data_IF_463838187734
#
_entry.id   IF_463838187734
#
_cell.length_a   1.000
_cell.length_b   1.000
_cell.length_c   1.000
_cell.angle_alpha   90.00
_cell.angle_beta   90.00
_cell.angle_gamma   90.00
#
_symmetry.space_group_name_H-M   'P 1'
#
loop_
_entity.id
_entity.type
_entity.pdbx_description
1 polymer ?
#
# COMPACT_ATOMS: atom_id res chain seq x y z
N UNK A 1 -4.86 -21.67 16.21
CA UNK A 1 -4.66 -21.21 15.07
C UNK A 1 -2.99 -20.31 15.19
N UNK A 2 -2.25 -20.34 14.23
CA UNK A 2 -0.97 -20.02 14.27
C UNK A 2 -0.80 -17.95 14.00
N UNK A 3 -0.35 -17.11 14.86
CA UNK A 3 -0.27 -16.02 14.12
C UNK A 3 1.35 -15.48 14.59
N UNK A 4 1.53 -14.28 13.67
CA UNK A 4 3.01 -13.72 13.78
C UNK A 4 2.66 -12.07 14.82
N UNK A 5 3.60 -12.38 15.79
CA UNK A 5 3.50 -11.87 17.03
C UNK A 5 4.48 -11.13 17.32
N UNK A 6 4.91 -9.58 18.01
CA UNK A 6 5.29 -8.79 18.05
C UNK A 6 6.22 -9.23 19.53
N UNK A 7 7.47 -9.06 19.84
CA UNK A 7 7.94 -9.26 21.12
C UNK A 7 8.40 -8.00 21.54
N UNK A 8 9.16 -7.96 20.75
CA UNK A 8 10.28 -6.26 21.56
C UNK A 8 10.75 -5.81 19.84
N UNK A 9 11.47 -5.04 19.90
CA UNK A 9 12.33 -4.60 18.37
C UNK A 9 13.20 -5.59 18.02
N UNK A 10 13.34 -5.84 16.85
CA UNK A 10 13.96 -6.50 15.68
C UNK A 10 13.51 -8.21 16.38
N UNK A 11 12.46 -8.01 16.85
CA UNK A 11 12.17 -9.81 17.33
C UNK A 11 10.43 -10.21 16.77
N UNK A 12 10.32 -10.83 16.18
CA UNK A 12 8.93 -11.82 15.72
C UNK A 12 8.93 -13.39 16.17
N UNK A 13 7.96 -13.58 16.45
CA UNK A 13 7.77 -14.97 17.31
C UNK A 13 6.21 -15.40 16.43
N UNK A 14 5.97 -16.78 16.42
CA UNK A 14 4.70 -17.22 16.28
C UNK A 14 3.99 -17.79 17.19
N UNK A 15 2.99 -17.42 17.80
CA UNK A 15 2.58 -17.63 18.59
C UNK A 15 0.96 -18.70 18.54
N UNK A 16 0.60 -19.01 19.22
CA UNK A 16 -0.51 -20.12 19.34
C UNK A 16 -1.69 -19.55 19.96
N UNK A 17 -2.52 -18.82 19.33
CA UNK A 17 -4.05 -18.62 20.01
C UNK A 17 -5.28 -19.03 19.77
N UNK A 18 -6.63 -19.13 20.25
CA UNK A 18 -7.84 -19.51 19.91
C UNK A 18 -7.86 -19.05 18.31
N UNK A 19 -8.40 -19.74 17.46
CA UNK A 19 -9.60 -19.41 16.26
C UNK A 19 -10.71 -17.87 16.52
N UNK A 20 -10.33 -17.17 15.98
CA UNK A 20 -11.36 -15.64 16.16
C UNK A 20 -12.67 -16.33 15.79
N UNK A 21 -13.70 -15.63 16.67
CA UNK A 21 -15.12 -15.83 16.15
C UNK A 21 -15.70 -14.39 15.32
N UNK A 22 -16.88 -15.01 15.36
CA UNK A 22 -17.83 -13.64 14.89
C UNK A 22 -18.04 -13.14 16.38
N UNK A 23 -17.81 -11.75 16.53
CA UNK A 23 -18.13 -10.64 17.89
C UNK A 23 -19.29 -9.61 17.49
N UNK A 24 -19.54 -9.63 16.39
CA UNK A 24 -20.64 -8.60 15.87
C UNK A 24 -21.18 -9.16 14.51
N UNK A 25 -22.53 -8.30 14.44
CA UNK A 25 -23.14 -9.31 13.38
C UNK A 25 -23.04 -8.67 11.51
N UNK A 26 -21.90 -7.79 11.61
CA UNK A 26 -20.79 -6.78 10.89
C UNK A 26 -20.09 -7.75 10.29
N UNK A 27 -19.49 -8.39 11.65
CA UNK A 27 -18.08 -9.40 10.71
C UNK A 27 -17.97 -10.74 10.04
N UNK A 28 -16.81 -10.47 9.41
CA UNK A 28 -16.44 -11.61 8.70
C UNK A 28 -14.98 -12.21 9.55
N UNK A 29 -15.22 -13.59 9.51
CA UNK A 29 -13.78 -14.86 9.81
C UNK A 29 -13.08 -15.26 8.20
N UNK A 30 -11.86 -14.81 8.65
CA UNK A 30 -11.07 -15.01 6.96
C UNK A 30 -9.80 -15.93 7.34
N UNK A 31 -10.21 -17.00 6.73
CA UNK A 31 -9.01 -17.86 6.13
C UNK A 31 -8.11 -17.44 5.27
N UNK A 32 -6.58 -17.19 5.88
CA UNK A 32 -5.87 -15.68 5.13
C UNK A 32 -5.41 -17.28 4.26
N UNK A 33 -4.96 -16.81 3.10
CA UNK A 33 -3.82 -17.58 1.76
C UNK A 33 -2.98 -16.65 1.77
N UNK A 34 -2.67 -15.26 1.41
CA UNK A 34 -1.49 -14.75 2.02
C UNK A 34 -1.71 -13.59 2.38
N UNK A 35 -0.52 -13.36 2.93
CA UNK A 35 -0.48 -11.81 3.82
C UNK A 35 1.28 -11.61 3.38
N UNK A 36 1.79 -10.15 3.77
CA UNK A 36 2.60 -9.91 3.76
C UNK A 36 3.86 -8.87 4.76
N UNK A 37 4.51 -8.21 4.97
CA UNK A 37 4.95 -6.97 5.44
C UNK A 37 5.22 -6.36 4.51
N UNK A 38 4.78 -5.44 5.48
CA UNK A 38 4.72 -3.57 4.80
C UNK A 38 5.66 -2.59 5.66
N UNK A 39 6.63 -2.12 4.49
CA UNK A 39 7.63 -0.56 4.94
C UNK A 39 6.74 -0.18 6.72
N UNK A 40 6.11 0.46 6.73
CA UNK A 40 5.07 0.27 7.96
C UNK A 40 5.93 -0.11 9.31
N UNK A 41 5.41 -1.69 8.93
CA UNK A 41 5.63 -2.42 10.06
C UNK A 41 7.18 -2.17 10.73
N UNK A 42 8.26 -1.81 9.46
CA UNK A 42 9.45 -2.13 10.25
C UNK A 42 9.85 -0.52 10.85
N UNK A 43 8.65 -0.13 11.11
CA UNK A 43 9.06 1.55 12.13
C UNK A 43 8.89 0.86 13.29
N UNK A 44 7.66 0.13 13.90
CA UNK A 44 7.79 -0.31 15.65
C UNK A 44 8.79 -2.17 15.45
N UNK A 45 9.05 -2.43 14.47
CA UNK A 45 10.31 -3.31 14.55
C UNK A 45 11.49 -2.83 14.71
N UNK A 46 11.96 -1.81 14.79
CA UNK A 46 12.94 -0.79 14.33
C UNK A 46 12.89 -0.23 15.76
N UNK A 47 12.15 -0.30 16.77
CA UNK A 47 11.52 0.55 17.93
C UNK A 47 11.28 2.01 17.69
N UNK A 48 11.41 2.28 16.43
CA UNK A 48 10.56 3.97 16.08
C UNK A 48 9.57 4.55 16.54
N UNK A 49 8.99 3.48 16.79
CA UNK A 49 7.32 3.39 17.01
C UNK A 49 7.04 2.48 18.14
N UNK A 50 6.02 3.10 19.08
CA UNK A 50 6.02 2.07 20.29
C UNK A 50 4.85 1.20 19.67
N UNK A 51 5.05 0.12 19.90
CA UNK A 51 3.92 -1.27 20.28
C UNK A 51 3.99 -2.76 21.23
N UNK A 52 3.06 -2.31 21.77
CA UNK A 52 2.96 -3.27 22.94
C UNK A 52 3.40 -4.52 22.38
N UNK A 53 4.21 -5.29 23.38
CA UNK A 53 4.97 -6.71 23.71
C UNK A 53 3.21 -7.78 23.58
N UNK A 54 3.11 -9.00 22.77
CA UNK A 54 2.41 -9.64 22.57
C UNK A 54 0.83 -9.32 21.38
N UNK A 55 1.37 -8.06 20.85
CA UNK A 55 0.76 -7.85 19.59
C UNK A 55 0.78 -8.10 18.48
N UNK A 56 -0.74 -9.29 17.88
CA UNK A 56 -0.69 -9.53 16.80
C UNK A 56 0.39 -8.46 14.99
N UNK A 57 0.77 -8.65 14.72
CA UNK A 57 1.25 -8.52 13.01
C UNK A 57 0.13 -8.31 11.70
N UNK A 58 0.81 -8.12 10.74
CA UNK A 58 0.31 -7.42 9.50
C UNK A 58 -1.09 -6.37 9.47
N UNK A 59 -1.40 -6.14 8.08
CA UNK A 59 -2.35 -5.44 7.35
C UNK A 59 -2.92 -5.46 6.32
N UNK A 60 -1.97 -6.79 5.59
CA UNK A 60 -2.31 -6.88 3.89
C UNK A 60 -2.74 -8.65 3.96
N UNK A 61 -3.63 -8.48 3.88
CA UNK A 61 -3.80 -10.25 3.31
C UNK A 61 -4.69 -10.05 2.02
N UNK A 62 -4.88 -11.62 1.46
CA UNK A 62 -5.72 -11.94 0.56
C UNK A 62 -6.48 -13.36 1.66
N UNK A 63 -7.38 -13.91 1.19
CA UNK A 63 -8.14 -15.20 1.65
C UNK A 63 -9.21 -15.68 1.77
N UNK A 64 -10.33 -16.75 2.15
CA UNK A 64 -11.06 -17.06 1.89
C UNK A 64 -12.06 -16.61 3.14
N UNK A 65 -13.52 -16.23 2.81
CA UNK A 65 -14.31 -16.43 4.15
C UNK A 65 -14.56 -17.79 4.44
N UNK A 66 -14.65 -17.78 6.04
CA UNK A 66 -14.80 -18.95 6.62
C UNK A 66 -15.85 -18.93 7.40
N UNK A 67 -16.40 -17.68 8.14
CA UNK A 67 -17.36 -17.21 8.12
C UNK A 67 -18.14 -16.16 8.16
N UNK A 68 -19.30 -15.45 8.22
CA UNK A 68 -19.88 -14.45 8.33
C UNK A 68 -20.87 -13.98 9.38
N UNK A 69 -20.87 -12.89 9.68
CA UNK A 69 -22.10 -12.21 10.67
C UNK A 69 -23.59 -12.20 10.08
N UNK A 70 -24.60 -12.23 10.96
CA UNK A 70 -26.10 -12.12 10.32
C UNK A 70 -26.41 -10.88 9.37
N UNK A 71 -25.81 -9.58 9.55
CA UNK A 71 -25.88 -8.69 8.73
C UNK A 71 -24.97 -8.40 7.81
N UNK A 72 -23.85 -9.62 7.45
CA UNK A 72 -23.02 -9.65 6.31
C UNK A 72 -23.85 -10.14 5.50
N UNK A 73 -23.97 -9.52 4.19
CA UNK A 73 -24.24 -9.45 2.45
C UNK A 73 -23.77 -9.41 1.26
N UNK A 74 -22.93 -9.14 1.44
CA UNK A 74 -21.66 -8.68 0.35
C UNK A 74 -20.43 -9.93 -0.37
N UNK A 75 -20.27 -10.92 0.78
CA UNK A 75 -20.11 -12.03 0.91
C UNK A 75 -20.18 -13.30 1.40
N UNK A 76 -19.93 -14.10 1.08
CA UNK A 76 -20.59 -15.91 1.88
C UNK A 76 -19.34 -16.64 2.23
N UNK A 77 -19.59 -17.56 3.04
CA UNK A 77 -19.10 -18.39 2.97
C UNK A 77 -18.35 -19.24 2.14
N UNK A 78 -16.95 -19.05 2.02
CA UNK A 78 -16.31 -19.88 0.34
C UNK A 78 -15.85 -19.28 -0.38
N UNK A 79 -16.05 -17.66 -0.33
CA UNK A 79 -15.83 -16.44 -1.27
C UNK A 79 -14.30 -16.04 -0.78
N UNK A 80 -13.67 -16.35 -1.92
CA UNK A 80 -12.14 -15.42 -2.07
C UNK A 80 -12.09 -13.97 -2.24
N UNK A 81 -11.47 -13.60 -0.95
CA UNK A 81 -12.01 -11.65 -0.78
C UNK A 81 -10.62 -11.31 -0.89
N UNK A 82 -10.07 -10.16 -1.43
CA UNK A 82 -9.09 -9.30 -0.86
C UNK A 82 -9.56 -8.62 0.81
N UNK A 83 -8.76 -8.76 1.37
CA UNK A 83 -8.58 -7.99 2.91
C UNK A 83 -8.04 -6.69 2.77
N UNK A 84 -8.61 -5.69 2.78
CA UNK A 84 -8.14 -4.69 3.13
C UNK A 84 -7.51 -4.00 4.51
N UNK A 85 -6.49 -3.14 4.21
CA UNK A 85 -5.92 -2.64 5.63
C UNK A 85 -6.89 -1.54 6.25
N UNK A 86 -7.79 -0.81 5.88
CA UNK A 86 -8.79 0.50 5.93
C UNK A 86 -10.38 -0.57 6.25
N UNK A 87 -10.99 -0.17 6.44
CA UNK A 87 -12.29 -0.45 7.19
C UNK A 87 -13.14 0.44 6.76
N UNK A 88 -13.75 0.69 5.99
CA UNK A 88 -15.07 1.72 6.03
C UNK A 88 -16.50 0.80 6.19
N UNK A 89 -17.40 1.95 6.50
CA UNK A 89 -18.68 1.74 6.96
C UNK A 89 -19.59 1.87 5.36
N UNK A 90 -19.35 2.58 4.17
CA UNK A 90 -19.87 2.70 3.02
C UNK A 90 -20.77 3.85 3.50
N UNK A 91 -21.05 4.35 4.80
CA UNK A 91 -22.66 4.95 4.94
C UNK A 91 -22.09 6.17 5.62
N UNK A 92 -21.29 6.69 6.66
CA UNK A 92 -20.49 7.44 6.89
C UNK A 92 -20.24 8.89 5.63
N UNK A 93 -20.35 10.44 5.90
CA UNK A 93 -19.82 11.26 4.81
C UNK A 93 -18.44 11.01 4.54
N UNK A 94 -17.82 10.63 4.68
CA UNK A 94 -16.41 10.10 4.57
C UNK A 94 -16.10 9.23 3.63
N UNK A 95 -16.87 7.89 4.04
CA UNK A 95 -17.13 6.57 3.09
C UNK A 95 -18.00 7.14 1.62
N UNK A 96 -18.60 8.12 1.67
CA UNK A 96 -19.49 8.67 0.75
C UNK A 96 -18.71 9.47 -0.08
N UNK A 97 -18.05 10.44 0.40
CA UNK A 97 -16.91 10.99 0.03
C UNK A 97 -15.71 10.41 -0.62
N UNK A 98 -15.50 9.23 -0.53
CA UNK A 98 -14.59 8.44 -1.37
C UNK A 98 -13.39 7.84 -0.38
N UNK A 99 -13.43 8.50 1.16
CA UNK A 99 -12.46 9.02 2.20
C UNK A 99 -12.95 7.65 3.42
N UNK A 100 -13.03 6.35 2.58
CA UNK A 100 -12.98 5.30 3.71
C UNK A 100 -12.26 4.62 4.42
N UNK A 101 -10.69 5.01 4.27
CA UNK A 101 -10.22 4.94 5.08
C UNK A 101 -9.99 5.97 6.27
N UNK A 102 -10.55 6.94 6.11
CA UNK A 102 -11.26 8.18 7.40
C UNK A 102 -12.64 7.46 7.73
N UNK A 103 -12.84 6.46 7.54
CA UNK A 103 -14.05 6.15 8.31
C UNK A 103 -14.71 6.72 9.54
N UNK A 104 -15.36 7.12 9.98
CA UNK A 104 -15.61 8.17 11.13
C UNK A 104 -16.52 6.77 12.29
N UNK A 105 -17.14 5.76 11.56
CA UNK A 105 -17.60 4.29 11.80
C UNK A 105 -16.57 3.71 12.11
N UNK A 106 -15.39 3.48 11.90
CA UNK A 106 -14.36 2.97 11.93
C UNK A 106 -14.13 2.27 13.74
N UNK A 107 -14.29 0.96 13.41
CA UNK A 107 -14.32 -0.23 14.42
C UNK A 107 -13.18 -0.82 14.34
N UNK A 108 -12.31 -0.97 15.01
CA UNK A 108 -10.96 -1.39 15.07
C UNK A 108 -10.71 -2.67 15.59
N UNK A 109 -11.23 -3.61 15.11
CA UNK A 109 -10.87 -4.98 15.87
C UNK A 109 -9.41 -4.81 17.08
N UNK A 110 -9.17 -5.22 18.36
CA UNK A 110 -8.32 -5.99 19.38
C UNK A 110 -7.21 -6.26 18.38
N UNK A 111 -6.11 -6.31 18.00
CA UNK A 111 -5.38 -7.57 18.13
C UNK A 111 -5.57 -8.45 16.89
N UNK A 112 -5.91 -7.81 15.68
CA UNK A 112 -5.98 -8.75 14.65
C UNK A 112 -4.48 -8.65 13.90
N UNK A 113 -4.60 -10.14 13.29
CA UNK A 113 -3.31 -10.30 12.94
C UNK A 113 -3.89 -10.85 11.62
N UNK A 114 -3.52 -10.25 10.59
CA UNK A 114 -3.32 -10.90 8.99
C UNK A 114 -2.14 -11.38 8.78
N UNK A 115 -0.87 -11.29 9.46
CA UNK A 115 0.20 -12.93 9.39
C UNK A 115 0.01 -13.75 10.18
N UNK A 116 -1.09 -14.46 10.47
CA UNK A 116 -1.62 -15.19 10.59
C UNK A 116 -3.05 -16.49 9.84
N UNK A 117 -3.16 -17.47 10.47
CA UNK A 117 -4.26 -18.56 9.56
C UNK A 117 -5.26 -18.08 9.57
N UNK A 118 -6.16 -17.21 10.74
CA UNK A 118 -7.28 -16.41 10.64
C UNK A 118 -7.63 -15.75 11.09
N UNK A 119 -7.81 -14.17 10.52
CA UNK A 119 -8.60 -12.88 11.05
C UNK A 119 -10.18 -12.74 11.03
N UNK A 120 -10.13 -12.05 12.30
CA UNK A 120 -11.92 -11.75 12.32
C UNK A 120 -11.66 -10.15 11.68
N UNK A 121 -12.68 -9.87 10.45
CA UNK A 121 -12.70 -8.69 9.87
C UNK A 121 -14.08 -8.04 10.07
N UNK A 122 -13.50 -6.49 10.79
CA UNK A 122 -14.79 -6.18 11.23
C UNK A 122 -15.54 -5.04 10.15
N UNK A 123 -16.99 -4.87 9.55
CA UNK A 123 -17.88 -3.97 8.98
C UNK A 123 -17.34 -4.62 7.36
N UNK A 124 -17.57 -6.01 7.32
CA UNK A 124 -17.23 -7.00 5.72
C UNK A 124 -17.76 -6.12 4.69
N UNK A 125 -19.11 -6.08 5.00
CA UNK A 125 -20.10 -5.77 3.62
C UNK A 125 -19.26 -4.65 2.62
N UNK A 126 -18.61 -3.88 2.99
CA UNK A 126 -18.18 -2.75 2.68
C UNK A 126 -16.72 -2.94 2.17
N UNK A 127 -15.89 -3.64 3.21
CA UNK A 127 -14.33 -3.45 3.21
C UNK A 127 -13.99 -4.69 2.13
N UNK A 128 -14.33 -5.41 2.29
CA UNK A 128 -14.18 -7.13 1.63
C UNK A 128 -14.05 -6.73 0.48
N UNK A 129 -13.25 -7.47 -0.59
CA UNK A 129 -13.79 -7.55 -2.24
C UNK A 129 -13.85 -8.41 -2.72
N UNK A 130 -14.70 -9.05 -3.45
CA UNK A 130 -14.58 -10.09 -3.88
C UNK A 130 -13.70 -10.48 -5.31
N UNK A 131 -13.17 -11.85 -4.93
CA UNK A 131 -11.84 -12.23 -6.30
C UNK A 131 -12.98 -13.05 -6.64
N UNK A 132 -13.55 -13.33 -8.35
CA UNK A 132 -13.74 -14.27 -8.81
C UNK A 132 -12.93 -15.84 -8.58
N UNK A 133 -13.92 -16.91 -8.52
CA UNK A 133 -13.38 -18.26 -8.65
C UNK A 133 -12.71 -18.35 -7.14
N UNK A 134 -11.21 -19.04 -7.19
CA UNK A 134 -11.00 -19.79 -5.74
C UNK A 134 -9.29 -19.42 -6.18
N UNK A 135 -8.56 -19.27 -5.14
CA UNK A 135 -6.77 -19.21 -4.99
C UNK A 135 -6.23 -20.62 -5.98
N UNK A 136 -6.73 -21.59 -5.63
CA UNK A 136 -6.55 -22.74 -7.09
C UNK A 136 -6.87 -22.16 -8.55
N UNK A 137 -7.34 -21.71 -8.83
CA UNK A 137 -7.77 -21.04 -10.14
C UNK A 137 -6.94 -19.63 -10.85
N UNK A 138 -5.90 -19.08 -10.19
CA UNK A 138 -4.75 -18.69 -10.24
C UNK A 138 -3.54 -19.42 -10.00
N UNK A 139 -2.59 -18.41 -10.73
CA UNK A 139 -1.10 -18.58 -10.61
C UNK A 139 -1.00 -17.90 -9.39
N UNK A 140 0.64 -18.41 -9.18
CA UNK A 140 1.53 -17.73 -8.40
C UNK A 140 1.50 -16.36 -8.00
N UNK A 141 1.87 -15.78 -9.89
CA UNK A 141 2.21 -14.11 -10.25
C UNK A 141 0.88 -13.37 -9.96
N UNK A 142 -0.23 -13.75 -10.72
CA UNK A 142 -1.49 -13.53 -10.17
C UNK A 142 -2.05 -13.26 -8.79
N UNK A 143 -1.82 -14.25 -7.85
CA UNK A 143 -2.16 -14.34 -6.16
C UNK A 143 -1.35 -13.41 -5.53
N UNK A 144 0.20 -13.11 -5.98
CA UNK A 144 1.11 -12.06 -5.55
C UNK A 144 0.08 -10.31 -6.31
N UNK A 145 -0.21 -10.26 -7.63
CA UNK A 145 -0.84 -9.33 -7.83
C UNK A 145 -1.57 -9.00 -6.92
N UNK A 146 -2.36 -9.87 -6.73
CA UNK A 146 -4.18 -9.60 -6.01
C UNK A 146 -3.86 -9.15 -4.71
N UNK A 147 -2.58 -9.96 -3.97
CA UNK A 147 -2.53 -9.72 -2.43
C UNK A 147 -2.21 -7.78 -2.50
N UNK A 148 -1.27 -7.39 -3.69
CA UNK A 148 -0.95 -6.01 -3.51
C UNK A 148 -1.89 -4.93 -3.43
N UNK A 149 -3.25 -5.93 -3.63
CA UNK A 149 -4.56 -4.51 -4.01
C UNK A 149 -5.12 -4.13 -2.58
N UNK A 150 -4.67 -5.17 -1.74
CA UNK A 150 -4.93 -4.73 0.07
C UNK A 150 -4.09 -3.81 0.36
N UNK A 151 -3.38 -2.97 -0.04
CA UNK A 151 -2.65 -2.18 0.11
C UNK A 151 -1.63 -1.36 -0.71
N UNK A 152 -0.44 -1.95 -0.98
CA UNK A 152 0.43 -0.93 -2.08
C UNK A 152 0.39 -0.31 -3.17
N UNK A 153 -0.76 -0.97 -3.65
CA UNK A 153 -1.21 -0.82 -5.60
C UNK A 153 -2.45 -0.01 -5.02
N UNK A 154 -3.15 -0.46 -4.17
CA UNK A 154 -4.69 0.43 -4.50
C UNK A 154 -3.72 2.18 -3.89
N UNK A 155 -2.63 2.05 -2.48
CA UNK A 155 -1.94 3.41 -2.18
C UNK A 155 -0.72 3.88 -3.37
N UNK A 156 -0.34 3.28 -3.58
CA UNK A 156 0.16 3.80 -5.06
C UNK A 156 -0.65 4.68 -6.32
N UNK A 157 -2.18 3.67 -6.35
CA UNK A 157 -2.94 4.46 -7.02
C UNK A 157 -3.41 5.87 -6.74
N UNK A 158 -3.48 5.72 -5.25
CA UNK A 158 -4.39 6.91 -4.61
C UNK A 158 -3.35 7.92 -4.47
N UNK A 159 -1.92 7.93 -4.27
CA UNK A 159 -1.04 9.01 -4.65
C UNK A 159 -1.20 9.22 -6.25
N UNK A 160 -1.58 8.61 -6.95
CA UNK A 160 -1.43 8.80 -8.44
C UNK A 160 -2.45 9.31 -8.70
N UNK A 161 -3.96 9.33 -8.68
CA UNK A 161 -5.21 9.97 -8.45
C UNK A 161 -5.49 11.15 -7.54
N UNK A 162 -4.94 11.64 -6.59
CA UNK A 162 -4.81 12.47 -6.14
C UNK A 162 -4.13 13.56 -6.54
N UNK A 163 -2.88 13.26 -6.62
CA UNK A 163 -1.81 14.05 -7.84
C UNK A 163 -2.76 14.89 -8.78
N UNK A 164 -3.41 14.13 -9.31
CA UNK A 164 -4.27 14.32 -10.54
C UNK A 164 -3.67 14.31 -11.71
N UNK A 165 -2.94 12.97 -11.86
CA UNK A 165 -2.16 12.64 -13.52
C UNK A 165 -3.09 12.30 -13.85
N UNK A 166 -2.84 12.99 -15.55
CA UNK A 166 -3.46 12.69 -16.90
C UNK A 166 -2.95 12.05 -17.62
N UNK A 167 -3.34 11.92 -18.69
CA UNK A 167 -2.74 11.58 -19.86
C UNK A 167 -1.31 12.71 -20.76
N UNK A 168 -0.45 12.49 -21.17
CA UNK A 168 0.45 13.28 -21.64
C UNK A 168 1.57 13.91 -20.13
N UNK A 169 0.86 13.96 -18.98
CA UNK A 169 1.58 14.34 -17.85
C UNK A 169 3.52 13.92 -17.84
N UNK A 170 3.79 14.59 -17.03
CA UNK A 170 5.39 14.33 -17.12
C UNK A 170 4.89 14.08 -15.34
N UNK A 171 5.31 12.75 -15.00
CA UNK A 171 5.35 12.28 -13.46
C UNK A 171 6.59 12.53 -12.68
N UNK A 172 6.48 12.90 -11.42
CA UNK A 172 8.13 12.23 -10.42
C UNK A 172 7.99 11.49 -9.44
N UNK A 173 7.67 9.81 -9.50
CA UNK A 173 7.73 9.46 -8.10
C UNK A 173 8.52 9.37 -7.02
N UNK A 174 8.56 9.71 -5.74
CA UNK A 174 10.04 9.59 -4.99
C UNK A 174 9.37 8.74 -3.67
N UNK A 175 10.62 7.50 -3.98
CA UNK A 175 10.29 6.64 -3.28
C UNK A 175 10.66 5.17 -4.14
N UNK A 176 11.03 4.33 -3.77
CA UNK A 176 11.69 2.82 -4.57
C UNK A 176 10.89 1.69 -3.63
N UNK A 177 10.45 2.09 -2.59
CA UNK A 177 9.75 0.64 -2.09
C UNK A 177 8.32 0.45 -2.87
N UNK A 178 8.49 -0.64 -2.18
CA UNK A 178 6.29 -1.09 -3.04
C UNK A 178 5.62 0.49 -3.49
N UNK A 179 5.13 1.19 -2.51
CA UNK A 179 4.67 1.76 -2.97
C UNK A 179 4.34 2.48 -3.83
N UNK A 180 5.84 3.19 -4.10
CA UNK A 180 6.49 4.53 -4.62
C UNK A 180 6.24 3.13 -6.01
N UNK A 181 6.66 1.95 -6.53
CA UNK A 181 6.72 1.20 -7.60
C UNK A 181 5.44 1.17 -7.89
N UNK A 182 4.40 0.35 -7.19
CA UNK A 182 3.07 0.52 -7.38
C UNK A 182 2.60 2.14 -8.32
N UNK A 183 2.89 3.23 -7.34
CA UNK A 183 2.86 4.66 -7.87
C UNK A 183 3.50 4.50 -9.83
N UNK A 184 4.76 4.04 -9.91
CA UNK A 184 4.58 4.34 -11.48
C UNK A 184 4.17 3.32 -12.15
N UNK A 185 3.28 2.43 -11.84
CA UNK A 185 2.34 1.43 -12.31
C UNK A 185 1.47 2.02 -12.46
N UNK A 186 0.68 3.20 -11.25
CA UNK A 186 -0.22 3.60 -11.39
C UNK A 186 -0.27 5.15 -12.33
N UNK A 187 0.76 5.94 -12.19
CA UNK A 187 1.13 6.85 -13.24
C UNK A 187 1.13 6.52 -14.63
N UNK A 188 1.20 5.89 -15.00
CA UNK A 188 1.43 4.34 -16.49
C UNK A 188 -0.13 4.51 -16.92
N UNK A 189 -0.96 3.95 -15.76
CA UNK A 189 -2.39 3.64 -16.03
C UNK A 189 -3.14 4.72 -16.06
N UNK A 190 -2.65 5.88 -15.74
CA UNK A 190 -3.54 7.10 -15.64
C UNK A 190 -2.75 7.91 -17.25
N UNK A 191 -2.24 7.48 -17.90
CA UNK A 191 -1.84 7.85 -19.07
C UNK A 191 -0.43 9.15 -19.14
N UNK A 192 0.42 9.33 -17.89
CA UNK A 192 1.61 9.82 -18.04
C UNK A 192 2.44 9.38 -19.05
N UNK A 193 3.04 10.24 -19.88
CA UNK A 193 3.95 10.27 -21.11
C UNK A 193 5.70 10.02 -20.20
N UNK A 194 5.72 10.60 -19.64
CA UNK A 194 7.03 10.72 -18.38
C UNK A 194 6.76 10.49 -17.33
N UNK A 195 8.04 9.40 -16.82
CA UNK A 195 7.59 8.72 -15.20
C UNK A 195 9.28 9.04 -14.91
N UNK A 196 9.59 10.03 -14.19
CA UNK A 196 11.15 9.67 -13.61
C UNK A 196 10.44 9.27 -12.10
N UNK A 197 11.38 8.23 -12.28
CA UNK A 197 11.46 7.56 -10.31
C UNK A 197 12.75 8.02 -9.84
N UNK A 198 12.73 8.11 -8.62
CA UNK A 198 13.85 8.36 -8.11
C UNK A 198 14.22 7.30 -6.89
N UNK A 199 15.56 6.54 -7.59
CA UNK A 199 15.72 5.50 -6.69
C UNK A 199 17.16 5.47 -7.04
N UNK A 200 17.53 4.66 -5.68
CA UNK A 200 19.27 4.96 -5.65
C UNK A 200 20.19 3.26 -5.67
N UNK A 201 19.16 1.97 -5.79
CA UNK A 201 19.22 0.98 -5.96
C UNK A 201 19.07 -0.05 -7.39
N UNK A 202 19.69 -0.46 -7.74
CA UNK A 202 19.91 -0.90 -9.18
C UNK A 202 18.47 -1.99 -9.46
N UNK A 203 18.50 -2.85 -8.46
CA UNK A 203 17.23 -3.52 -8.71
C UNK A 203 15.98 -3.01 -8.39
N UNK A 204 15.69 -1.80 -8.01
CA UNK A 204 14.51 -1.21 -7.55
C UNK A 204 14.45 -0.23 -9.23
N UNK A 205 15.75 0.23 -9.67
CA UNK A 205 15.51 1.20 -10.81
C UNK A 205 15.15 0.31 -11.90
N UNK A 206 15.62 -0.93 -11.81
CA UNK A 206 15.60 -2.31 -13.15
C UNK A 206 13.71 -2.70 -12.60
N UNK A 207 13.30 -2.76 -12.09
CA UNK A 207 11.87 -2.90 -11.54
C UNK A 207 10.68 -1.71 -11.88
N UNK A 208 11.60 -0.46 -11.62
CA UNK A 208 10.58 0.74 -12.03
C UNK A 208 11.13 1.00 -13.66
N UNK A 209 11.86 0.87 -14.21
CA UNK A 209 11.49 0.32 -15.51
C UNK A 209 10.50 -0.32 -16.13
N UNK A 210 10.81 -1.45 -15.55
CA UNK A 210 9.78 -2.79 -15.50
C UNK A 210 8.08 -2.10 -15.66
N UNK A 211 8.08 -1.67 -14.55
CA UNK A 211 6.63 -0.80 -14.74
C UNK A 211 6.26 0.37 -15.35
N UNK A 212 7.28 0.83 -15.87
CA UNK A 212 6.71 2.14 -16.97
C UNK A 212 7.65 3.49 -16.48
N UNK A 213 8.96 3.12 -16.11
CA UNK A 213 9.64 4.73 -15.76
C UNK A 213 10.35 4.64 -16.85
N UNK A 214 10.01 5.63 -17.61
CA UNK A 214 11.01 6.79 -18.68
C UNK A 214 12.77 6.84 -18.27
N UNK A 215 12.74 7.08 -17.00
CA UNK A 215 13.74 7.76 -16.96
C UNK A 215 14.23 7.47 -15.10
N UNK A 216 15.36 7.56 -14.52
CA UNK A 216 15.58 7.42 -13.46
C UNK A 216 16.82 8.34 -12.66
N UNK A 217 16.52 8.58 -11.53
CA UNK A 217 17.18 9.87 -10.52
C UNK A 217 17.85 9.26 -9.59
N UNK A 218 18.76 9.08 -9.32
CA UNK A 218 19.57 8.89 -8.55
C UNK A 218 20.28 9.67 -6.80
N UNK A 219 20.15 11.07 -7.35
CA UNK A 219 20.20 12.57 -6.69
C UNK A 219 19.21 12.27 -5.60
N UNK A 220 19.53 13.14 -4.41
CA UNK A 220 18.82 13.62 -3.42
C UNK A 220 19.12 15.27 -2.64
N UNK A 221 18.06 15.66 -2.61
CA UNK A 221 18.21 17.39 -2.37
C UNK A 221 17.98 18.27 -3.36
N UNK A 222 18.92 18.73 -3.21
CA UNK A 222 19.13 19.82 -4.07
C UNK A 222 19.83 19.74 -5.62
N UNK A 223 20.53 18.16 -5.43
CA UNK A 223 20.70 18.29 -6.68
C UNK A 223 20.31 16.99 -7.54
N UNK A 224 19.17 16.41 -6.82
CA UNK A 224 17.78 15.67 -7.42
C UNK A 224 16.92 16.97 -7.95
N UNK A 225 16.45 17.81 -7.02
CA UNK A 225 16.20 18.64 -7.97
C UNK A 225 16.27 19.68 -9.13
N UNK A 226 17.73 19.93 -9.03
CA UNK A 226 18.52 20.81 -10.32
C UNK A 226 18.75 19.35 -11.77
N UNK A 227 18.86 18.16 -10.77
CA UNK A 227 18.43 17.01 -11.71
C UNK A 227 16.82 17.21 -12.97
N UNK A 228 15.90 16.98 -11.98
CA UNK A 228 14.44 16.71 -12.34
C UNK A 228 14.47 18.14 -13.38
N UNK A 229 14.66 19.31 -12.77
CA UNK A 229 14.40 20.95 -13.25
C UNK A 229 15.13 20.41 -14.89
N UNK A 230 16.18 20.01 -14.93
CA UNK A 230 16.89 19.82 -16.65
C UNK A 230 16.52 18.75 -16.99
N UNK A 231 15.75 17.79 -16.48
CA UNK A 231 14.64 16.91 -17.21
C UNK A 231 13.70 17.35 -18.16
N UNK A 232 13.09 18.43 -17.07
CA UNK A 232 12.07 19.05 -17.35
C UNK A 232 12.28 20.34 -17.76
N UNK A 233 13.15 20.87 -18.36
CA UNK A 233 13.12 22.10 -19.18
C UNK A 233 13.29 23.10 -18.14
N UNK A 234 13.41 23.09 -16.93
CA UNK A 234 13.09 23.96 -16.08
C UNK A 234 11.64 24.56 -15.42
N UNK A 235 10.44 23.48 -16.34
CA UNK A 235 9.13 23.59 -15.79
C UNK A 235 8.76 23.15 -14.83
N UNK A 236 9.50 21.73 -14.37
CA UNK A 236 8.92 21.15 -13.15
C UNK A 236 7.76 19.88 -13.63
N UNK A 237 7.81 18.89 -12.59
CA UNK A 237 6.54 18.08 -12.89
C UNK A 237 5.36 18.32 -12.85
N UNK A 238 4.44 17.92 -13.89
CA UNK A 238 3.38 18.10 -13.57
C UNK A 238 2.34 17.47 -12.44
N UNK A 239 2.69 16.36 -12.42
CA UNK A 239 2.36 15.57 -10.96
C UNK A 239 3.60 15.22 -9.75
N UNK A 240 3.60 14.92 -8.56
CA UNK A 240 4.64 14.33 -7.79
C UNK A 240 3.82 13.34 -6.76
N UNK A 241 4.62 12.41 -6.99
CA UNK A 241 4.25 10.75 -6.13
C UNK A 241 5.06 11.27 -4.97
N UNK A 242 4.75 11.07 -3.71
CA UNK A 242 5.59 11.20 -2.54
C UNK A 242 4.95 10.15 -1.39
N UNK A 243 5.97 9.00 -1.60
CA UNK A 243 5.86 8.08 -1.14
C UNK A 243 6.62 7.91 0.33
N UNK A 244 7.51 8.50 0.39
CA UNK A 244 8.78 8.84 1.81
C UNK A 244 7.84 9.20 3.14
N UNK A 245 7.42 10.26 3.21
CA UNK A 245 7.26 10.90 4.12
C UNK A 245 8.37 11.56 5.05
N UNK A 246 9.32 11.86 4.35
CA UNK A 246 10.49 12.65 5.63
C UNK A 246 10.43 13.77 5.11
N UNK A 247 10.74 15.11 5.88
CA UNK A 247 10.89 16.23 5.56
C UNK A 247 11.61 16.73 4.16
N UNK A 248 12.69 16.02 4.30
CA UNK A 248 13.45 15.88 2.94
C UNK A 248 12.62 15.84 2.08
N UNK A 249 11.82 14.47 1.64
CA UNK A 249 11.32 14.33 0.19
C UNK A 249 9.95 15.43 0.26
N UNK A 250 9.81 15.69 1.00
CA UNK A 250 8.02 16.64 1.36
C UNK A 250 8.76 18.22 0.55
N UNK A 251 10.16 18.53 1.35
CA UNK A 251 11.01 19.47 0.89
C UNK A 251 10.89 19.55 -0.80
N UNK A 252 11.32 18.58 -0.90
CA UNK A 252 11.91 18.37 -2.33
C UNK A 252 10.99 18.21 -2.96
N UNK A 253 9.55 17.63 -2.98
CA UNK A 253 8.23 17.57 -3.99
C UNK A 253 7.97 18.82 -4.08
N UNK A 254 7.75 19.70 -3.32
CA UNK A 254 7.57 21.21 -3.16
C UNK A 254 8.14 21.83 -4.22
N UNK A 255 9.71 21.54 -4.45
CA UNK A 255 10.71 22.45 -5.79
C UNK A 255 10.49 22.15 -6.68
N UNK A 256 10.16 20.50 -7.12
CA UNK A 256 10.37 19.85 -8.07
C UNK A 256 8.63 20.22 -8.92
N UNK A 257 7.88 20.26 -8.19
CA UNK A 257 6.73 20.06 -8.67
C UNK A 257 6.45 21.96 -9.60
N UNK A 258 5.92 21.87 -11.08
CA UNK A 258 5.81 22.83 -11.67
C UNK A 258 4.22 24.08 -10.88
N UNK A 259 4.26 25.44 -11.30
CA UNK A 259 3.24 25.79 -10.49
C UNK A 259 1.87 25.50 -11.53
N UNK A 260 1.03 25.47 -9.91
CA UNK A 260 -0.27 24.63 -10.65
C UNK A 260 0.08 23.23 -10.20
N UNK A 261 0.43 22.48 -10.05
CA UNK A 261 1.40 20.99 -10.00
C UNK A 261 0.50 20.32 -8.70
N UNK A 262 -0.04 19.37 -8.62
CA UNK A 262 -0.82 18.93 -7.45
C UNK A 262 0.34 17.77 -6.98
N UNK A 263 0.64 17.73 -5.42
CA UNK A 263 1.46 16.25 -4.89
C UNK A 263 0.57 15.53 -3.79
N UNK A 264 0.35 14.37 -4.56
CA UNK A 264 -0.06 13.10 -4.20
C UNK A 264 0.70 12.29 -2.73
N UNK A 265 0.50 12.69 -2.06
CA UNK A 265 1.38 12.26 -0.51
C UNK A 265 0.67 10.91 0.08
N UNK A 266 1.38 10.15 0.19
CA UNK A 266 1.43 8.81 0.78
C UNK A 266 2.31 8.57 1.77
N UNK A 267 3.43 8.75 1.56
CA UNK A 267 4.47 8.39 2.65
C UNK A 267 3.76 9.22 4.38
N UNK A 268 3.94 7.76 5.17
CA UNK A 268 3.46 8.23 6.44
C UNK A 268 4.50 9.29 6.96
N UNK A 269 3.67 10.57 7.73
CA UNK A 269 4.46 11.41 7.91
C UNK A 269 5.74 11.49 9.04
N UNK A 270 7.01 11.64 9.05
CA UNK A 270 7.95 11.29 10.20
C UNK A 270 8.25 13.01 10.42
N UNK A 271 7.66 13.28 11.66
CA UNK A 271 7.47 15.07 11.65
C UNK A 271 7.88 16.14 10.29
N UNK A 272 7.04 16.29 9.64
CA UNK A 272 7.50 16.86 8.59
C UNK A 272 7.10 18.48 9.28
N UNK A 273 8.22 19.27 9.49
CA UNK A 273 8.27 20.53 8.81
C UNK A 273 7.88 20.93 7.36
N UNK A 274 6.70 21.36 7.23
CA UNK A 274 6.21 21.82 5.86
C UNK A 274 7.00 23.57 5.58
N UNK A 275 7.61 23.75 4.59
CA UNK A 275 7.80 25.03 4.14
C UNK A 275 6.73 25.52 3.33
N UNK A 276 5.24 26.18 3.61
CA UNK A 276 4.28 25.79 3.06
C UNK A 276 4.83 27.46 1.96
N UNK A 277 5.39 27.89 1.99
CA UNK A 277 5.57 29.37 1.14
C UNK A 277 5.54 28.78 -0.40
N UNK A 278 6.35 27.52 -0.63
CA UNK A 278 6.76 27.12 -1.99
C UNK A 278 5.10 26.51 -3.06
N UNK A 279 4.00 25.92 -1.62
CA UNK A 279 3.13 25.77 -1.95
C UNK A 279 1.91 27.39 -2.49
N UNK A 280 2.34 28.09 -1.65
CA UNK A 280 1.42 29.41 -1.82
C UNK A 280 1.67 30.00 -3.27
N UNK A 281 3.35 30.10 -3.12
CA UNK A 281 4.23 31.15 -4.00
C UNK A 281 3.79 30.41 -5.86
N UNK A 282 3.81 29.01 -6.09
CA UNK A 282 3.78 28.43 -6.77
C UNK A 282 2.17 27.65 -7.25
N UNK A 283 1.26 28.17 -6.47
CA UNK A 283 -0.13 27.57 -6.29
C UNK A 283 0.02 25.62 -6.42
N UNK A 284 0.34 25.55 -5.60
CA UNK A 284 0.51 23.67 -5.44
C UNK A 284 -0.28 23.33 -4.49
N UNK A 285 -1.10 22.71 -5.21
CA UNK A 285 -2.10 21.70 -4.16
C UNK A 285 -0.90 20.14 -3.53
N UNK A 286 -1.59 19.89 -2.31
CA UNK A 286 -1.10 18.97 -1.43
C UNK A 286 -2.31 18.28 -0.97
N UNK A 287 -2.23 16.86 -2.02
CA UNK A 287 -3.66 15.79 -1.32
C UNK A 287 -3.05 14.41 -1.06
N UNK A 288 -3.56 13.70 -0.79
CA UNK A 288 -3.50 12.37 -0.12
C UNK A 288 -3.50 11.33 1.05
N UNK A 289 -3.11 11.00 1.96
CA UNK A 289 -2.94 10.74 2.81
C UNK A 289 -3.63 9.21 3.11
N UNK A 290 -4.19 8.32 3.88
CA UNK A 290 -4.62 7.11 3.96
C UNK A 290 -5.49 7.01 2.44
N UNK A 291 -4.68 5.87 2.04
CA UNK A 291 -5.53 5.25 1.14
C UNK A 291 -7.35 4.73 0.75
N UNK A 292 -8.02 5.04 0.38
CA UNK A 292 -8.97 4.57 0.30
C UNK A 292 -9.10 3.36 -0.73
N UNK A 293 -9.09 2.20 -0.23
CA UNK A 293 -8.91 0.54 -0.52
C UNK A 293 -9.70 -0.18 -0.91
N UNK A 294 -11.68 0.62 -0.49
CA UNK A 294 -12.41 -0.27 -0.53
C UNK A 294 -13.42 0.17 -1.48
N UNK A 295 -13.02 1.18 -2.31
CA UNK A 295 -14.46 1.60 -3.31
C UNK A 295 -13.75 1.54 -4.68
N UNK A 296 -14.17 2.53 -5.90
CA UNK A 296 -14.02 2.31 -7.29
C UNK A 296 -12.59 1.96 -8.05
N UNK A 297 -11.46 2.55 -7.14
CA UNK A 297 -10.30 2.23 -7.39
C UNK A 297 -9.75 0.71 -7.45
N UNK A 298 -10.57 -0.10 -6.04
CA UNK A 298 -10.48 -1.78 -6.32
C UNK A 298 -10.72 -2.17 -7.47
N UNK A 299 -11.97 -2.24 -7.76
CA UNK A 299 -12.67 -2.90 -9.16
C UNK A 299 -12.00 -2.38 -10.33
N UNK A 300 -11.41 -1.46 -10.71
CA UNK A 300 -10.38 -0.43 -11.45
C UNK A 300 -8.78 -1.88 -11.47
N UNK A 301 -8.32 -1.62 -10.53
CA UNK A 301 -7.21 -2.83 -9.75
C UNK A 301 -7.32 -3.80 -9.89
N UNK A 302 -8.61 -4.41 -9.54
CA UNK A 302 -8.84 -6.06 -9.65
C UNK A 302 -8.99 -6.21 -11.15
N UNK A 303 -10.41 -5.46 -11.96
CA UNK A 303 -10.15 -6.06 -13.57
C UNK A 303 -8.44 -5.70 -13.81
N UNK A 304 -7.91 -4.36 -13.71
CA UNK A 304 -6.36 -5.12 -14.21
C UNK A 304 -5.30 -5.57 -14.50
N UNK A 305 -5.50 -6.32 -12.94
CA UNK A 305 -4.33 -7.53 -12.83
C UNK A 305 -5.39 -8.60 -12.97
N UNK A 306 -6.55 -8.97 -13.07
CA UNK A 306 -7.36 -10.18 -13.79
C UNK A 306 -6.76 -10.23 -15.45
N UNK A 307 -7.09 -9.09 -15.96
CA UNK A 307 -6.76 -8.89 -17.44
C UNK A 307 -5.13 -8.97 -17.44
N UNK A 308 -4.41 -8.91 -17.24
CA UNK A 308 -2.89 -8.98 -16.84
C UNK A 308 -2.51 -7.43 -17.54
N UNK A 309 -3.18 -6.58 -17.50
CA UNK A 309 -2.55 -5.35 -17.53
C UNK A 309 -1.60 -4.71 -17.24
N UNK A 310 -1.53 -5.06 -15.47
CA UNK A 310 -0.46 -4.69 -14.13
C UNK A 310 -0.35 -5.82 -14.08
N UNK A 311 1.07 -5.99 -13.57
CA UNK A 311 1.84 -7.36 -12.68
C UNK A 311 2.59 -6.80 -11.62
N UNK A 312 1.59 -5.85 -10.77
CA UNK A 312 2.34 -5.15 -8.85
C UNK A 312 2.89 -6.57 -8.43
N UNK A 313 2.89 -7.30 -8.51
CA UNK A 313 3.13 -9.13 -7.72
C UNK A 313 4.50 -8.89 -7.76
N UNK A 314 5.00 -7.94 -8.49
CA UNK A 314 6.74 -8.58 -8.70
C UNK A 314 7.59 -7.37 -7.49
N UNK A 315 7.01 -6.89 -6.67
CA UNK A 315 7.30 -6.47 -5.92
C UNK A 315 7.82 -7.36 -4.62
N UNK A 316 7.24 -8.58 -4.91
CA UNK A 316 7.39 -9.61 -3.91
C UNK A 316 8.99 -10.41 -4.34
N UNK A 317 9.99 -9.31 -4.31
CA UNK A 317 11.43 -10.25 -4.14
C UNK A 317 11.77 -11.31 -3.59
N UNK A 318 11.39 -11.70 -2.10
CA UNK A 318 11.41 -12.95 -1.36
C UNK A 318 10.16 -13.70 -0.87
N UNK A 319 10.06 -14.75 -0.59
CA UNK A 319 8.73 -15.56 -0.16
C UNK A 319 9.44 -16.14 1.28
N UNK A 320 8.35 -16.33 2.30
CA UNK A 320 8.46 -17.30 3.21
C UNK A 320 7.48 -17.88 3.70
N UNK A 321 7.39 -19.08 4.27
CA UNK A 321 5.95 -19.63 5.34
C UNK A 321 6.19 -18.68 6.37
N UNK A 322 4.46 -18.75 6.86
CA UNK A 322 4.04 -17.72 8.24
C UNK A 322 5.14 -18.51 9.39
N UNK A 323 5.47 -19.60 9.34
CA UNK A 323 6.68 -20.15 10.83
C UNK A 323 8.32 -19.30 10.40
N UNK A 324 8.59 -19.02 9.43
CA UNK A 324 9.37 -18.24 9.07
C UNK A 324 9.61 -16.56 8.67
N UNK A 325 8.32 -16.26 9.49
CA UNK A 325 7.91 -14.57 9.67
C UNK A 325 8.85 -13.72 10.28
N UNK A 326 9.43 -14.17 11.35
CA UNK A 326 11.06 -13.06 11.58
C UNK A 326 12.14 -13.18 10.62
N UNK A 327 12.25 -13.84 9.60
CA UNK A 327 13.39 -13.79 8.49
C UNK A 327 13.12 -12.77 7.49
N UNK A 328 11.38 -13.02 7.49
CA UNK A 328 10.22 -11.86 6.44
C UNK A 328 10.69 -10.44 6.98
N UNK A 329 10.81 -10.72 7.99
CA UNK A 329 11.04 -8.70 8.69
C UNK A 329 12.89 -8.73 8.01
N UNK A 330 13.23 -9.10 9.07
CA UNK A 330 14.92 -9.59 8.53
C UNK A 330 15.14 -8.97 7.25
N UNK A 331 14.64 -9.63 6.45
CA UNK A 331 15.19 -9.74 4.92
C UNK A 331 14.61 -8.05 4.25
N UNK A 332 13.29 -7.17 4.55
CA UNK A 332 13.03 -6.15 4.49
C UNK A 332 13.82 -4.89 5.11
N UNK A 333 14.32 -5.33 6.55
CA UNK A 333 14.71 -4.32 7.28
C UNK A 333 16.24 -4.21 6.81
N UNK A 334 16.79 -5.83 6.28
CA UNK A 334 18.21 -5.42 5.95
C UNK A 334 18.22 -4.82 4.33
N UNK A 335 16.95 -4.24 3.70
CA UNK A 335 16.91 -4.32 2.63
C UNK A 335 16.98 -5.64 1.71
N UNK A 336 17.12 -6.82 1.74
CA UNK A 336 17.15 -7.63 0.54
C UNK A 336 15.75 -8.40 -0.08
N UNK A 337 14.83 -7.75 0.90
CA UNK A 337 13.51 -7.72 -0.03
C UNK A 337 13.15 -6.17 0.18
N UNK A 338 12.51 -6.15 -1.64
CA UNK A 338 11.60 -5.15 -1.76
C UNK A 338 10.09 -4.88 -0.94
N UNK A 339 9.84 -6.39 -0.79
CA UNK A 339 8.60 -6.70 0.31
C UNK A 339 8.47 -8.09 -0.02
N UNK A 340 8.34 -8.46 1.21
CA UNK A 340 8.21 -10.03 2.13
C UNK A 340 6.94 -10.78 1.60
N UNK A 341 6.86 -11.81 0.89
CA UNK A 341 5.85 -12.40 0.95
C UNK A 341 5.76 -13.01 2.18
N UNK A 342 4.70 -13.41 2.77
CA UNK A 342 3.62 -14.69 3.54
C UNK A 342 2.85 -15.36 3.44
N UNK A 343 3.14 -17.08 2.87
CA UNK A 343 2.91 -17.90 2.58
C UNK A 343 2.07 -18.54 3.93
N UNK A 344 0.82 -18.59 4.22
CA UNK A 344 -0.32 -18.83 4.74
C UNK A 344 -0.81 -19.92 4.38
N UNK A 345 -0.43 -21.63 5.09
CA UNK A 345 -0.94 -22.98 5.06
C UNK A 345 -2.19 -23.12 6.01
#
# INVERSE_FOLDING_TARGET
MKVATFIEPGKMVITDTPKPVIEQETDAVIKIVRACVCGSDLWWYRGISKRESGSFAGHEAIGIVEEVGTKVTDVSKGDFVIVPFTHGCGQCPSCKAGFDGNCTNHQAAKNVGYQGQYLRYTNANWALVKIPGQPSDYDNETLNSLLTLSDVMATGYHAAATAEVKEGDTVVVMGDGAVGLCGVIAAKMLGANRIIAMSRHKDRQELALTFGATDIVEERGDEAVKRILDLTNQAGADAVLECVGTEQSVDTATQIARPGAVIGRVGIPQNPDMNTNNLFWKNIGLRGGIASVTTFDKSVLLDAVLTHKINPGLVFTKSFVLDDIQKAYEAMDKRDAIKSLVIVD
#
